data_IF_138187866018
#
_entry.id   IF_138187866018
#
_cell.length_a   1.000
_cell.length_b   1.000
_cell.length_c   1.000
_cell.angle_alpha   90.00
_cell.angle_beta   90.00
_cell.angle_gamma   90.00
#
_symmetry.space_group_name_H-M   'P 1'
#
loop_
_entity.id
_entity.type
_entity.pdbx_description
1 polymer ?
#
# COMPACT_ATOMS: atom_id res chain seq x y z
N UNK A 1 -14.88 7.66 1.07
CA UNK A 1 -14.18 7.50 2.85
C UNK A 1 -15.13 6.79 4.18
N UNK A 2 -16.50 6.42 3.65
CA UNK A 2 -16.87 5.62 4.28
C UNK A 2 -16.20 4.40 4.59
N UNK A 3 -15.48 3.40 3.37
CA UNK A 3 -14.72 2.16 3.41
C UNK A 3 -13.94 2.44 4.65
N UNK A 4 -12.72 3.45 4.41
CA UNK A 4 -12.03 3.68 5.57
C UNK A 4 -12.47 3.85 6.97
N UNK A 5 -13.63 4.60 7.22
CA UNK A 5 -14.15 4.51 8.37
C UNK A 5 -14.71 3.24 9.23
N UNK A 6 -15.09 1.98 8.27
CA UNK A 6 -15.81 0.63 9.50
C UNK A 6 -14.52 0.17 8.82
N UNK A 7 -12.83 -0.08 8.19
CA UNK A 7 -12.30 -0.90 8.51
C UNK A 7 -11.22 -0.16 9.12
N UNK A 8 -11.21 0.99 9.57
CA UNK A 8 -9.96 1.12 10.53
C UNK A 8 -10.75 0.65 12.28
N UNK A 9 -11.75 0.80 12.70
CA UNK A 9 -11.70 0.46 14.09
C UNK A 9 -11.91 -1.47 14.19
N UNK A 10 -12.29 -1.93 13.11
CA UNK A 10 -12.35 -2.84 12.91
C UNK A 10 -10.81 -3.92 13.04
N UNK A 11 -10.30 -2.85 11.97
CA UNK A 11 -8.32 -3.26 12.57
C UNK A 11 -7.73 -3.35 13.50
N UNK A 12 -8.07 -2.13 14.36
CA UNK A 12 -8.04 -1.79 15.65
C UNK A 12 -8.34 -2.59 16.71
N UNK A 13 -9.78 -3.20 16.63
CA UNK A 13 -10.39 -4.79 17.32
C UNK A 13 -9.48 -5.94 17.04
N UNK A 14 -8.96 -6.67 15.91
CA UNK A 14 -8.63 -7.49 15.91
C UNK A 14 -7.04 -7.19 15.87
N UNK A 15 -6.61 -6.27 15.76
CA UNK A 15 -5.13 -5.84 16.28
C UNK A 15 -4.95 -5.71 18.01
N UNK A 16 -5.48 -5.40 18.51
CA UNK A 16 -5.94 -5.48 19.94
C UNK A 16 -6.56 -6.65 20.75
N UNK A 17 -6.62 -7.58 19.66
CA UNK A 17 -7.00 -9.43 20.01
C UNK A 17 -5.64 -9.98 20.00
N UNK A 18 -5.34 -9.98 18.92
CA UNK A 18 -3.50 -10.91 18.10
C UNK A 18 -2.30 -10.01 19.08
N UNK A 19 -2.16 -8.63 19.41
CA UNK A 19 -1.27 -7.79 20.11
C UNK A 19 -0.76 -8.82 21.34
N UNK A 20 -1.67 -9.44 22.02
CA UNK A 20 -1.57 -9.32 23.55
C UNK A 20 -1.08 -11.00 23.37
N UNK A 21 -0.96 -12.38 22.08
CA UNK A 21 -0.19 -13.25 21.73
C UNK A 21 0.92 -13.16 21.55
N UNK A 22 1.35 -12.27 20.61
CA UNK A 22 2.71 -12.18 20.01
C UNK A 22 3.26 -10.70 20.74
N UNK A 23 2.92 -10.04 21.09
CA UNK A 23 4.10 -9.22 22.05
C UNK A 23 3.61 -9.21 23.17
N UNK A 24 5.08 -9.26 24.17
CA UNK A 24 5.46 -9.76 25.39
C UNK A 24 4.19 -8.56 26.72
N UNK A 25 3.15 -8.67 27.14
CA UNK A 25 2.36 -7.68 27.80
C UNK A 25 3.30 -7.07 28.72
N UNK A 26 4.08 -8.03 29.46
CA UNK A 26 4.95 -7.29 30.57
C UNK A 26 6.80 -7.66 30.36
N UNK A 27 7.26 -7.10 30.70
CA UNK A 27 8.27 -7.01 30.13
C UNK A 27 9.46 -5.58 29.68
N UNK A 28 10.64 -5.80 29.46
CA UNK A 28 11.67 -4.74 28.69
C UNK A 28 11.13 -4.62 27.62
N UNK A 29 10.74 -3.80 26.58
CA UNK A 29 9.72 -3.49 25.62
C UNK A 29 8.59 -3.91 25.64
N UNK A 30 7.54 -4.51 26.48
CA UNK A 30 6.67 -4.92 26.26
C UNK A 30 5.48 -3.85 26.44
N UNK A 31 4.22 -4.23 26.35
CA UNK A 31 2.84 -3.03 25.70
C UNK A 31 3.14 -1.76 27.26
N UNK A 32 3.20 -2.36 28.46
CA UNK A 32 3.11 -2.02 29.24
C UNK A 32 4.88 -1.60 29.97
N UNK A 33 5.88 -1.61 29.18
CA UNK A 33 7.56 -1.34 29.08
C UNK A 33 7.46 0.43 29.76
N UNK A 34 8.73 0.87 30.25
CA UNK A 34 9.18 1.60 30.34
C UNK A 34 9.21 2.58 28.64
N UNK A 35 8.31 3.01 28.31
CA UNK A 35 8.60 3.61 26.79
C UNK A 35 9.14 4.59 27.19
N UNK A 36 10.70 5.09 26.28
CA UNK A 36 11.43 6.60 26.27
C UNK A 36 10.01 7.49 25.13
N UNK A 37 10.15 8.84 25.11
CA UNK A 37 9.36 10.13 24.97
C UNK A 37 9.80 10.03 23.70
N UNK A 38 10.78 9.41 22.91
CA UNK A 38 11.16 9.74 21.52
C UNK A 38 10.60 8.46 20.90
N UNK A 39 10.68 7.30 21.51
CA UNK A 39 9.62 6.14 21.41
C UNK A 39 8.58 6.46 20.90
N UNK A 40 7.68 7.20 21.93
CA UNK A 40 6.20 7.41 21.83
C UNK A 40 5.82 8.38 20.71
N UNK A 41 7.09 9.45 20.53
CA UNK A 41 6.60 10.69 19.19
C UNK A 41 6.95 9.60 18.15
N UNK A 42 7.96 8.53 17.93
CA UNK A 42 8.15 7.82 16.22
C UNK A 42 7.12 7.21 16.32
N UNK A 43 6.42 6.32 16.81
CA UNK A 43 4.89 5.57 16.91
C UNK A 43 3.87 6.86 16.59
N UNK A 44 3.98 7.54 17.07
CA UNK A 44 2.52 8.65 16.71
C UNK A 44 2.77 9.09 15.02
N UNK A 45 4.18 9.34 14.89
CA UNK A 45 4.30 10.13 13.59
C UNK A 45 4.17 8.30 12.80
N UNK A 46 4.91 7.35 12.99
CA UNK A 46 4.61 6.37 12.28
C UNK A 46 3.06 6.14 11.57
N UNK A 47 2.43 6.23 13.08
CA UNK A 47 0.66 5.97 12.89
C UNK A 47 0.01 7.32 12.16
N UNK A 48 0.55 8.28 12.04
CA UNK A 48 0.31 9.34 10.97
C UNK A 48 0.53 9.07 9.22
N UNK A 49 1.82 9.02 9.75
CA UNK A 49 1.92 8.35 8.06
C UNK A 49 1.29 7.39 7.68
N UNK A 50 1.07 6.03 8.41
CA UNK A 50 0.16 4.98 8.00
C UNK A 50 -0.87 5.78 7.77
N UNK A 51 -2.00 6.58 8.54
CA UNK A 51 -3.38 7.17 8.13
C UNK A 51 -3.13 7.82 7.08
N UNK A 52 -2.39 8.48 6.54
CA UNK A 52 -2.14 9.51 5.13
C UNK A 52 -1.62 8.34 4.31
N UNK A 53 -1.05 7.38 4.15
CA UNK A 53 -1.13 6.42 3.28
C UNK A 53 -2.09 5.68 3.15
N UNK A 54 -3.01 5.29 4.08
CA UNK A 54 -4.51 4.83 4.49
C UNK A 54 -5.51 5.80 3.27
N UNK A 55 -5.33 6.68 3.69
CA UNK A 55 -6.45 8.33 3.46
C UNK A 55 -6.01 8.21 2.06
N UNK A 56 -4.61 8.42 1.22
CA UNK A 56 -4.40 8.13 -0.13
C UNK A 56 -5.19 6.70 -1.21
N UNK A 57 -4.86 5.81 -0.45
CA UNK A 57 -5.18 4.46 -0.95
C UNK A 57 -6.33 4.63 -1.32
N UNK A 58 -7.62 4.66 -0.09
CA UNK A 58 -9.00 4.97 -0.15
C UNK A 58 -9.57 5.85 -1.16
N UNK A 59 -8.48 6.58 -1.45
CA UNK A 59 -8.84 8.35 -2.37
C UNK A 59 -8.69 7.60 -4.08
N UNK A 60 -7.71 6.98 -4.17
CA UNK A 60 -7.13 6.49 -5.23
C UNK A 60 -8.57 5.17 -5.18
N UNK A 61 -8.77 4.20 -4.39
CA UNK A 61 -9.86 3.75 -4.71
C UNK A 61 -10.96 4.16 -5.23
N UNK A 62 -11.48 5.15 -4.51
CA UNK A 62 -12.54 5.82 -4.32
C UNK A 62 -13.12 6.78 -6.04
N UNK A 63 -11.18 7.31 -6.43
CA UNK A 63 -11.37 8.17 -7.72
C UNK A 63 -11.18 7.33 -9.40
N UNK A 64 -10.39 5.81 -8.88
CA UNK A 64 -10.22 5.03 -10.11
C UNK A 64 -10.61 3.48 -9.62
N UNK A 65 -10.94 2.43 -10.49
CA UNK A 65 -11.07 1.47 -10.31
C UNK A 65 -10.19 0.08 -9.13
N UNK A 66 -10.76 -0.50 -8.65
CA UNK A 66 -9.78 -1.61 -7.58
C UNK A 66 -8.82 -2.37 -8.40
N UNK A 67 -8.96 -2.63 -9.91
CA UNK A 67 -8.09 -3.56 -10.16
C UNK A 67 -7.03 -2.21 -10.71
N UNK A 68 -7.27 -1.18 -11.16
CA UNK A 68 -6.05 0.39 -11.07
C UNK A 68 -5.40 0.38 -9.71
N UNK A 69 -5.99 -0.08 -8.86
CA UNK A 69 -5.38 0.63 -7.05
C UNK A 69 -4.04 -0.75 -7.44
N UNK A 70 -4.71 -2.28 -7.69
CA UNK A 70 -3.59 -3.54 -7.43
C UNK A 70 -2.64 -3.49 -8.34
N UNK A 71 -2.93 -3.03 -9.53
CA UNK A 71 -1.87 -2.42 -10.73
C UNK A 71 -0.77 -1.68 -10.01
N UNK A 72 -1.34 -0.34 -9.25
CA UNK A 72 -0.47 0.38 -8.72
C UNK A 72 0.56 -0.38 -7.48
N UNK A 73 -0.05 -1.06 -6.21
CA UNK A 73 0.33 -1.98 -5.64
C UNK A 73 1.61 -2.92 -5.91
N UNK A 74 1.27 -3.39 -7.06
CA UNK A 74 2.43 -3.97 -7.97
C UNK A 74 3.36 -3.35 -8.46
N UNK A 75 3.16 -1.91 -8.93
CA UNK A 75 4.23 -0.79 -9.52
C UNK A 75 4.83 -0.21 -7.95
N UNK A 76 4.20 -0.41 -6.91
CA UNK A 76 5.47 0.41 -5.93
C UNK A 76 6.01 -0.93 -5.27
N UNK A 77 5.45 -1.95 -5.53
CA UNK A 77 6.45 -3.21 -4.94
C UNK A 77 7.73 -2.99 -5.35
N UNK A 78 7.67 -3.26 -7.58
CA UNK A 78 8.49 -2.87 -8.09
C UNK A 78 9.82 -1.97 -7.84
N UNK A 79 9.03 -0.89 -7.70
CA UNK A 79 10.05 0.36 -7.25
C UNK A 79 10.84 0.04 -6.34
N UNK A 80 10.38 -0.24 -4.97
CA UNK A 80 10.89 -0.63 -3.39
C UNK A 80 11.63 -2.01 -3.50
N UNK A 81 11.63 -2.98 -4.63
CA UNK A 81 12.79 -3.71 -5.01
C UNK A 81 13.86 -3.35 -5.67
N UNK A 82 13.63 -2.22 -6.96
CA UNK A 82 14.54 -1.62 -7.36
C UNK A 82 15.48 -0.72 -6.51
N UNK A 83 14.93 0.27 -5.55
CA UNK A 83 15.26 0.99 -5.02
C UNK A 83 16.17 0.31 -3.85
N UNK A 84 15.65 -0.91 -3.28
CA UNK A 84 16.52 -2.00 -2.12
C UNK A 84 18.03 -2.20 -3.13
N UNK A 85 17.71 -2.77 -4.55
CA UNK A 85 18.82 -3.12 -4.88
C UNK A 85 20.01 -1.93 -5.18
N UNK A 86 19.76 -0.71 -5.65
CA UNK A 86 20.30 0.43 -5.71
C UNK A 86 20.96 0.79 -4.42
N UNK A 87 20.46 0.95 -3.34
CA UNK A 87 20.60 1.27 -2.10
C UNK A 87 21.48 0.47 -1.67
N UNK A 88 21.28 -0.73 -1.17
CA UNK A 88 21.85 -1.69 -0.71
C UNK A 88 22.77 -2.68 -1.35
N UNK A 89 22.65 -2.78 -2.76
CA UNK A 89 23.60 -3.66 -3.29
C UNK A 89 23.51 -4.75 -3.13
N UNK A 90 22.27 -5.68 -3.02
CA UNK A 90 21.64 -6.57 -2.82
C UNK A 90 22.02 -7.39 -3.91
N UNK A 91 22.41 -8.32 -4.15
CA UNK A 91 22.78 -9.52 -5.17
C UNK A 91 21.54 -9.81 -5.83
N UNK A 92 20.29 -9.21 -6.72
CA UNK A 92 19.63 -9.53 -7.35
C UNK A 92 19.68 -10.80 -8.18
N UNK A 93 19.50 -11.95 -8.42
CA UNK A 93 19.65 -12.78 -9.03
C UNK A 93 18.99 -12.56 -10.76
N UNK A 94 19.63 -12.83 -11.44
CA UNK A 94 18.82 -12.76 -12.76
C UNK A 94 17.46 -12.71 -13.41
N UNK A 95 17.39 -13.96 -12.37
CA UNK A 95 15.85 -14.54 -12.80
C UNK A 95 14.63 -13.50 -11.76
N UNK A 96 15.35 -12.37 -10.91
CA UNK A 96 14.42 -11.87 -9.93
C UNK A 96 14.26 -10.51 -10.81
N UNK A 97 15.36 -10.00 -11.97
CA UNK A 97 15.47 -9.25 -12.42
C UNK A 97 14.68 -9.19 -13.28
N UNK A 98 14.52 -10.57 -13.80
CA UNK A 98 13.86 -10.54 -15.67
C UNK A 98 11.89 -10.82 -14.87
N UNK A 99 11.54 -11.15 -14.10
CA UNK A 99 10.54 -10.81 -13.08
C UNK A 99 9.98 -9.46 -13.15
N UNK A 100 10.80 -8.53 -12.85
CA UNK A 100 10.32 -7.49 -12.48
C UNK A 100 10.09 -7.11 -13.34
N UNK A 101 10.93 -7.14 -14.68
CA UNK A 101 10.91 -6.25 -16.02
C UNK A 101 9.37 -7.17 -16.14
N UNK A 102 9.28 -7.95 -16.73
CA UNK A 102 7.74 -9.01 -16.96
C UNK A 102 6.70 -8.28 -16.27
N UNK A 103 6.91 -8.37 -14.92
CA UNK A 103 6.02 -7.41 -14.00
C UNK A 103 4.96 -6.33 -14.44
N UNK A 104 6.74 -5.49 -14.71
CA UNK A 104 6.15 -4.27 -15.09
C UNK A 104 5.88 -3.99 -16.33
N UNK A 105 6.29 -4.50 -17.60
CA UNK A 105 5.61 -4.68 -19.14
C UNK A 105 3.76 -4.63 -18.57
N UNK A 106 3.69 -5.98 -18.04
CA UNK A 106 2.18 -6.15 -17.91
C UNK A 106 1.58 -5.06 -17.25
N UNK A 107 2.06 -4.34 -16.13
CA UNK A 107 1.39 -2.99 -15.51
C UNK A 107 1.34 -1.99 -16.52
N UNK A 108 2.66 -2.07 -17.30
CA UNK A 108 2.03 -0.75 -18.30
C UNK A 108 1.21 -1.31 -19.80
N UNK A 109 1.37 -2.30 -19.98
CA UNK A 109 0.41 -2.62 -21.20
C UNK A 109 -1.39 -3.03 -20.32
N UNK A 110 -1.51 -3.30 -19.56
CA UNK A 110 -2.62 -3.34 -18.72
C UNK A 110 -3.49 -1.34 -18.71
N UNK A 111 -2.23 -0.70 -18.46
CA UNK A 111 -2.64 0.47 -17.69
C UNK A 111 -3.13 1.23 -19.51
N UNK A 112 -2.27 0.75 -20.32
CA UNK A 112 -2.02 1.75 -21.75
C UNK A 112 -3.84 0.89 -22.26
N UNK A 113 -4.35 -0.45 -21.75
CA UNK A 113 -5.29 -1.00 -22.34
C UNK A 113 -6.38 0.14 -22.14
N UNK A 114 -6.30 0.07 -20.08
CA UNK A 114 -7.52 0.66 -19.49
C UNK A 114 -7.92 2.31 -20.03
N UNK A 115 -6.47 2.95 -20.10
CA UNK A 115 -6.80 4.20 -20.31
C UNK A 115 -7.48 4.33 -21.91
N UNK A 116 -7.21 3.84 -23.02
CA UNK A 116 -8.02 3.59 -23.93
C UNK A 116 -9.19 3.38 -24.10
N UNK A 117 -9.40 2.06 -23.27
CA UNK A 117 -11.35 1.93 -22.94
C UNK A 117 -11.82 2.80 -22.70
N UNK A 118 -11.27 3.48 -21.59
CA UNK A 118 -11.74 4.72 -20.45
C UNK A 118 -12.44 5.78 -21.73
N UNK A 119 -11.67 6.17 -22.69
CA UNK A 119 -11.19 7.55 -23.68
C UNK A 119 -12.42 7.02 -24.62
N UNK A 120 -12.28 6.06 -25.33
CA UNK A 120 -13.39 5.20 -25.71
C UNK A 120 -14.98 5.50 -25.42
N UNK A 121 -14.92 4.99 -23.95
CA UNK A 121 -16.48 5.09 -23.42
C UNK A 121 -16.73 6.26 -23.25
N UNK A 122 -15.58 7.51 -22.55
CA UNK A 122 -16.49 8.52 -22.84
C UNK A 122 -16.30 9.60 -23.71
N UNK A 123 -16.10 9.13 -24.98
CA UNK A 123 -16.84 9.31 -26.47
C UNK A 123 -18.02 8.86 -26.84
N UNK A 124 -18.24 7.65 -26.45
CA UNK A 124 -19.28 7.29 -26.63
C UNK A 124 -20.90 7.66 -26.16
N UNK A 125 -20.35 7.80 -24.63
CA UNK A 125 -21.23 8.92 -23.52
C UNK A 125 -21.65 10.41 -23.93
N UNK A 126 -20.18 11.29 -24.71
CA UNK A 126 -20.75 12.15 -25.12
C UNK A 126 -21.55 12.42 -26.43
N UNK A 127 -21.57 11.41 -27.32
CA UNK A 127 -22.44 11.51 -28.54
C UNK A 127 -23.65 11.02 -28.29
N UNK A 128 -24.47 9.83 -26.98
CA UNK A 128 -25.66 10.09 -26.19
C UNK A 128 -26.47 11.47 -26.52
N UNK A 129 -27.31 11.45 -27.20
CA UNK A 129 -28.34 12.85 -26.80
C UNK A 129 -28.94 12.85 -25.55
#
# INVERSE_FOLDING_TARGET
MQLLYYQAPLSCAMLLSVVPIFEPVIGDGGIFGPWSPDAVVMVLLSGFVAFTVNLSIYWIIGNTSPVTYNMFGHFKFCITLLGGYVLFKDPLSLNQGLGIVCTLLGILAYTHIKMNEQDANKSKLAQRP
#
